data_IF_245034756540
#
_entry.id   IF_245034756540
#
_cell.length_a   1.000
_cell.length_b   1.000
_cell.length_c   1.000
_cell.angle_alpha   90.00
_cell.angle_beta   90.00
_cell.angle_gamma   90.00
#
_symmetry.space_group_name_H-M   'P 1'
#
loop_
_entity.id
_entity.type
_entity.pdbx_description
1 polymer ?
#
# COMPACT_ATOMS: atom_id res chain seq x y z
N UNK A 1 12.71 -10.91 -12.15
CA UNK A 1 12.00 -11.05 -10.69
C UNK A 1 11.23 -9.61 -9.99
N UNK A 2 9.96 -10.14 -9.57
CA UNK A 2 9.14 -9.15 -8.88
C UNK A 2 9.63 -8.30 -7.81
N UNK A 3 9.45 -7.40 -7.02
CA UNK A 3 9.74 -6.34 -6.26
C UNK A 3 8.99 -6.42 -5.02
N UNK A 4 9.46 -6.05 -4.24
CA UNK A 4 8.43 -5.95 -2.88
C UNK A 4 8.53 -4.50 -2.78
N UNK A 5 7.29 -3.52 -2.40
CA UNK A 5 6.97 -2.19 -2.75
C UNK A 5 6.23 -1.77 -1.08
N UNK A 6 6.09 -0.54 -0.65
CA UNK A 6 5.07 0.09 -0.01
C UNK A 6 4.97 1.20 -0.69
N UNK A 7 3.56 1.84 -0.32
CA UNK A 7 3.60 3.13 -0.79
C UNK A 7 2.26 3.56 0.34
N UNK A 8 1.83 4.99 0.16
CA UNK A 8 0.65 5.37 0.41
C UNK A 8 0.70 6.99 0.45
N UNK A 9 -0.34 7.59 0.02
CA UNK A 9 -0.52 9.22 0.10
C UNK A 9 -0.42 9.16 1.77
N UNK A 10 0.12 10.62 1.75
CA UNK A 10 1.45 10.98 2.92
C UNK A 10 1.22 12.58 2.91
N UNK A 11 1.01 12.95 4.33
CA UNK A 11 1.03 14.38 4.66
C UNK A 11 2.21 14.83 4.40
N UNK A 12 2.26 15.95 4.24
CA UNK A 12 3.57 16.88 4.74
C UNK A 12 4.14 16.33 6.09
N UNK A 13 3.73 16.18 6.95
CA UNK A 13 4.07 15.93 8.13
C UNK A 13 4.07 14.30 8.74
N UNK A 14 4.38 13.35 7.43
CA UNK A 14 4.85 12.10 7.71
C UNK A 14 3.21 11.11 7.68
N UNK A 15 2.48 11.26 7.99
CA UNK A 15 1.08 10.36 8.29
C UNK A 15 0.61 9.77 6.96
N UNK A 16 -0.21 8.68 7.32
CA UNK A 16 -0.88 8.07 6.28
C UNK A 16 -2.36 8.09 6.53
N UNK A 17 -2.51 8.21 7.64
CA UNK A 17 -3.81 8.54 8.58
C UNK A 17 -4.55 9.07 9.59
N UNK A 18 -5.57 9.42 9.93
CA UNK A 18 -5.58 10.07 10.94
C UNK A 18 -5.64 9.26 11.93
N UNK A 19 -5.64 9.72 13.48
CA UNK A 19 -5.57 8.14 14.76
C UNK A 19 -7.01 7.81 14.35
N UNK A 20 -7.90 7.97 14.45
CA UNK A 20 -9.02 6.82 14.33
C UNK A 20 -8.91 6.12 12.78
N UNK A 21 -8.10 5.75 11.74
CA UNK A 21 -7.63 5.47 10.81
C UNK A 21 -8.32 5.91 9.58
N UNK A 22 -9.37 7.36 9.37
CA UNK A 22 -9.63 8.29 8.58
C UNK A 22 -8.62 8.81 7.70
N UNK A 23 -8.56 8.22 6.18
CA UNK A 23 -7.76 9.12 5.47
C UNK A 23 -7.47 10.51 5.36
N UNK A 24 -9.38 10.96 5.33
CA UNK A 24 -9.43 12.04 5.00
C UNK A 24 -8.74 13.37 3.81
N UNK A 25 -8.40 14.16 3.86
CA UNK A 25 -7.71 15.06 2.45
C UNK A 25 -6.73 14.55 2.11
N UNK A 26 -6.06 13.69 2.86
CA UNK A 26 -5.18 12.62 1.85
C UNK A 26 -5.33 11.92 0.66
N UNK A 27 -6.73 11.54 0.69
CA UNK A 27 -7.08 10.83 -0.85
C UNK A 27 -7.75 12.08 -1.66
N UNK A 28 -7.69 13.33 -0.97
CA UNK A 28 -8.35 14.30 -1.95
C UNK A 28 -8.30 14.19 -3.58
N UNK A 29 -6.90 13.77 -3.89
CA UNK A 29 -6.19 13.66 -5.24
C UNK A 29 -6.65 12.37 -6.02
N UNK A 30 -7.55 11.56 -5.26
CA UNK A 30 -8.14 10.35 -6.09
C UNK A 30 -9.91 10.93 -6.70
N UNK A 31 -10.28 11.89 -6.57
CA UNK A 31 -11.29 12.81 -6.50
C UNK A 31 -11.21 13.94 -7.68
N UNK A 32 -9.70 14.72 -7.12
CA UNK A 32 -9.82 16.39 -7.95
C UNK A 32 -9.64 16.28 -9.12
N UNK A 33 -9.51 15.40 -9.89
CA UNK A 33 -8.88 15.15 -11.74
C UNK A 33 -10.00 15.68 -12.22
N UNK A 34 -9.74 15.31 -13.66
CA UNK A 34 -10.66 15.90 -15.05
C UNK A 34 -10.53 13.64 -15.77
N UNK A 35 -9.41 12.83 -15.51
CA UNK A 35 -9.70 11.54 -15.68
C UNK A 35 -10.04 10.23 -14.95
N UNK A 36 -11.22 10.02 -16.09
CA UNK A 36 -11.66 9.01 -15.03
C UNK A 36 -10.71 7.20 -15.01
N UNK A 37 -10.56 6.92 -14.05
CA UNK A 37 -9.90 5.95 -14.32
C UNK A 37 -10.45 4.71 -12.94
N UNK A 38 -10.94 3.40 -13.97
CA UNK A 38 -11.45 2.26 -13.39
C UNK A 38 -10.88 1.50 -12.23
N UNK A 39 -10.92 1.07 -11.28
CA UNK A 39 -9.69 0.23 -10.31
C UNK A 39 -10.27 -1.43 -11.30
N UNK A 40 -9.32 -2.45 -10.95
CA UNK A 40 -9.24 -3.45 -11.40
C UNK A 40 -10.52 -4.33 -11.04
N UNK A 41 -11.13 -3.74 -9.86
CA UNK A 41 -12.33 -4.95 -9.23
C UNK A 41 -13.37 -4.63 -10.72
N UNK A 42 -13.53 -3.27 -11.23
CA UNK A 42 -14.11 -2.75 -11.51
C UNK A 42 -15.89 -1.82 -11.16
N UNK A 43 -15.52 -2.14 -9.54
CA UNK A 43 -16.60 -1.13 -8.51
C UNK A 43 -16.45 0.15 -8.27
N UNK A 44 -14.86 0.44 -8.09
CA UNK A 44 -14.39 2.09 -8.00
C UNK A 44 -13.79 2.72 -9.22
N UNK A 45 -14.38 4.48 -9.42
CA UNK A 45 -14.13 4.68 -10.44
C UNK A 45 -13.46 6.40 -9.56
N UNK A 46 -12.31 6.20 -9.71
CA UNK A 46 -11.35 7.46 -9.78
C UNK A 46 -11.71 8.55 -10.20
N UNK A 47 -11.19 9.90 -10.04
CA UNK A 47 -11.30 11.21 -10.78
C UNK A 47 -10.09 11.32 -10.31
N UNK A 48 -8.81 11.45 -11.30
CA UNK A 48 -7.56 11.84 -11.18
C UNK A 48 -6.76 12.59 -12.45
N UNK A 49 -5.71 13.02 -12.27
CA UNK A 49 -4.89 13.77 -13.13
C UNK A 49 -4.59 12.55 -14.08
N UNK A 50 -4.45 13.16 -15.69
CA UNK A 50 -3.57 12.21 -16.23
C UNK A 50 -2.59 11.88 -16.33
N UNK A 51 -1.51 12.40 -15.16
CA UNK A 51 -0.16 12.25 -14.68
C UNK A 51 -0.64 10.70 -13.25
N UNK A 52 -1.40 10.93 -12.48
CA UNK A 52 -1.57 10.27 -11.58
C UNK A 52 -2.47 9.27 -12.29
N UNK A 53 -3.39 9.11 -13.10
CA UNK A 53 -3.60 7.89 -14.05
C UNK A 53 -2.98 6.82 -14.71
N UNK A 54 -1.42 7.91 -15.41
CA UNK A 54 -0.52 6.70 -15.75
C UNK A 54 0.10 6.07 -14.61
N UNK A 55 0.31 6.89 -13.35
CA UNK A 55 1.43 5.73 -12.67
C UNK A 55 0.07 4.75 -11.46
N UNK A 56 -1.08 5.03 -11.72
CA UNK A 56 -1.63 4.10 -11.47
C UNK A 56 -2.19 3.11 -12.51
N UNK A 57 -2.15 2.90 -13.41
CA UNK A 57 -1.99 2.02 -14.47
C UNK A 57 -0.78 1.40 -14.31
N UNK A 58 0.74 1.80 -14.31
CA UNK A 58 1.98 1.09 -14.45
C UNK A 58 1.62 0.27 -13.30
N UNK A 59 1.19 0.65 -11.85
CA UNK A 59 1.03 0.12 -10.28
C UNK A 59 0.20 -0.99 -10.77
N UNK A 60 -1.10 -1.30 -10.94
CA UNK A 60 -1.62 -1.93 -11.08
C UNK A 60 -1.47 -3.12 -12.33
N UNK A 61 -0.64 -2.64 -13.35
CA UNK A 61 0.29 -4.12 -14.48
C UNK A 61 1.18 -4.49 -13.88
N UNK A 62 1.80 -3.71 -12.99
CA UNK A 62 2.85 -4.58 -12.05
C UNK A 62 2.88 -5.31 -10.86
N UNK A 63 1.52 -4.95 -10.15
CA UNK A 63 1.78 -5.79 -8.73
C UNK A 63 0.92 -7.42 -9.03
N UNK A 64 1.22 -8.27 -8.67
CA UNK A 64 0.85 -9.40 -8.63
C UNK A 64 -0.19 -9.93 -7.24
N UNK A 65 0.61 -9.52 -6.24
CA UNK A 65 -0.22 -9.64 -4.71
C UNK A 65 0.13 -8.79 -3.57
N UNK A 66 -0.79 -8.50 -2.94
CA UNK A 66 -0.48 -7.81 -1.28
C UNK A 66 -0.61 -8.37 -0.26
N UNK A 67 0.00 -7.58 0.67
CA UNK A 67 0.81 -8.27 1.78
C UNK A 67 0.00 -7.08 3.28
N UNK A 68 -1.11 -6.91 4.19
CA UNK A 68 -1.48 -6.36 4.94
C UNK A 68 -1.31 -6.77 6.02
N UNK A 69 -1.56 -5.72 7.10
CA UNK A 69 -1.90 -6.31 8.61
C UNK A 69 -3.09 -6.49 8.78
N UNK A 70 -3.85 -7.29 9.49
CA UNK A 70 -5.30 -7.77 9.90
C UNK A 70 -5.47 -5.82 10.72
N UNK A 71 -5.32 -5.48 11.52
CA UNK A 71 -5.70 -4.13 11.63
C UNK A 71 -6.29 -3.16 9.99
N UNK A 72 -5.77 -3.44 9.52
CA UNK A 72 -5.57 -2.84 8.16
C UNK A 72 -6.96 -3.20 7.10
N UNK A 73 -7.01 -4.40 7.29
CA UNK A 73 -7.98 -5.56 6.97
C UNK A 73 -9.49 -5.02 7.24
N UNK A 74 -9.30 -5.44 8.69
CA UNK A 74 -10.71 -4.79 9.52
C UNK A 74 -11.31 -3.62 9.32
N UNK A 75 -10.00 -2.96 9.47
CA UNK A 75 -10.53 -1.31 8.78
C UNK A 75 -11.22 -0.79 7.63
N UNK A 76 -10.61 -2.11 6.19
CA UNK A 76 -11.39 -1.78 5.13
C UNK A 76 -12.87 -2.49 5.21
N UNK A 77 -13.61 -3.57 5.71
CA UNK A 77 -13.96 -4.29 6.29
C UNK A 77 -13.96 -5.43 5.22
N UNK A 78 -12.53 -5.91 5.25
CA UNK A 78 -12.07 -6.87 3.91
C UNK A 78 -11.84 -6.53 2.56
N UNK A 79 -13.09 -5.16 2.16
CA UNK A 79 -13.02 -4.68 0.60
C UNK A 79 -14.20 -5.44 0.39
N UNK A 80 -15.42 -5.56 1.28
CA UNK A 80 -16.57 -6.73 1.48
C UNK A 80 -16.50 -7.84 0.28
N UNK A 81 -15.63 -8.72 0.16
CA UNK A 81 -14.74 -9.82 -0.27
C UNK A 81 -13.50 -9.96 -1.21
N UNK A 82 -13.58 -8.50 -1.63
CA UNK A 82 -12.76 -8.37 -2.93
C UNK A 82 -11.77 -7.01 -2.75
N UNK A 83 -10.58 -7.16 -3.21
CA UNK A 83 -9.73 -6.26 -2.88
C UNK A 83 -9.47 -5.04 -4.62
N UNK A 84 -9.69 -3.47 -4.16
CA UNK A 84 -10.36 -3.11 -5.16
C UNK A 84 -8.91 -3.17 -6.21
N UNK A 85 -8.06 -3.46 -6.27
CA UNK A 85 -6.95 -4.02 -7.56
C UNK A 85 -7.11 -5.88 -8.02
N UNK A 86 -8.12 -6.26 -7.28
CA UNK A 86 -8.01 -7.45 -8.00
C UNK A 86 -7.17 -8.81 -7.71
N UNK A 87 -6.29 -8.21 -6.64
CA UNK A 87 -5.43 -9.31 -6.54
C UNK A 87 -5.28 -10.19 -5.34
N UNK A 88 -4.72 -11.11 -5.00
CA UNK A 88 -4.95 -11.97 -3.85
C UNK A 88 -4.13 -11.28 -2.60
N UNK A 89 -4.88 -11.39 -1.30
CA UNK A 89 -4.54 -10.55 -0.25
C UNK A 89 -3.64 -11.31 0.69
N UNK A 90 -2.62 -11.52 1.09
CA UNK A 90 -2.28 -11.93 2.48
C UNK A 90 -1.93 -11.12 3.76
N UNK A 91 -2.73 -11.74 4.51
CA UNK A 91 -3.18 -10.70 5.55
C UNK A 91 -2.36 -11.49 6.82
N UNK A 92 -1.27 -10.50 7.27
CA UNK A 92 -0.50 -10.48 8.62
C UNK A 92 -1.26 -10.46 9.90
N UNK A 93 -1.29 -11.62 10.84
CA UNK A 93 -2.30 -11.89 11.67
C UNK A 93 -1.85 -12.61 13.14
N UNK A 94 -2.40 -12.58 14.04
CA UNK A 94 -2.06 -13.30 15.09
C UNK A 94 -3.15 -14.80 15.20
N UNK A 95 -4.82 -14.14 14.91
CA UNK A 95 -5.46 -14.90 14.59
C UNK A 95 -6.48 -15.35 13.94
N UNK A 96 -6.60 -16.39 13.22
CA UNK A 96 -7.09 -16.25 11.70
C UNK A 96 -8.62 -16.18 12.20
N UNK A 97 -9.32 -15.41 11.07
CA UNK A 97 -10.93 -14.93 11.50
C UNK A 97 -11.67 -15.70 10.47
N UNK A 98 -12.42 -16.56 11.42
CA UNK A 98 -13.49 -17.73 10.48
C UNK A 98 -14.05 -17.44 10.09
N UNK A 99 -15.02 -16.22 9.57
CA UNK A 99 -15.60 -15.41 8.50
C UNK A 99 -15.47 -15.36 7.41
N UNK A 100 -14.11 -15.12 7.38
CA UNK A 100 -13.57 -15.26 6.15
C UNK A 100 -12.59 -16.39 5.37
N UNK A 101 -12.97 -17.38 6.23
CA UNK A 101 -12.60 -18.88 5.56
C UNK A 101 -13.34 -19.52 4.82
N UNK A 102 -13.92 -19.25 3.32
CA UNK A 102 -14.66 -19.62 2.32
C UNK A 102 -13.70 -20.16 1.02
N UNK A 103 -14.52 -21.04 0.05
CA UNK A 103 -13.52 -21.79 -0.88
C UNK A 103 -13.87 -20.68 -1.94
N UNK A 104 -12.40 -20.35 -2.35
CA UNK A 104 -12.58 -19.43 -3.15
C UNK A 104 -12.10 -17.69 -2.54
N UNK A 105 -12.08 -17.59 -1.42
CA UNK A 105 -11.32 -16.52 -1.06
C UNK A 105 -10.33 -15.86 -1.22
N UNK A 106 -10.20 -14.74 -1.83
CA UNK A 106 -9.00 -14.31 -2.35
C UNK A 106 -8.07 -13.85 -1.01
N UNK A 107 -8.72 -13.92 -0.06
CA UNK A 107 -7.77 -13.85 1.44
C UNK A 107 -6.84 -14.72 1.96
N UNK A 108 -5.54 -14.86 2.35
CA UNK A 108 -4.58 -15.88 2.98
C UNK A 108 -4.23 -15.35 3.77
N UNK A 109 -4.48 -15.37 5.21
CA UNK A 109 -4.19 -15.30 6.78
C UNK A 109 -3.12 -16.14 6.67
N UNK A 110 -2.17 -15.14 7.62
CA UNK A 110 -0.65 -15.87 7.76
C UNK A 110 -0.52 -15.08 9.57
N UNK A 111 0.16 -16.27 10.16
CA UNK A 111 0.38 -16.33 11.57
C UNK A 111 1.44 -16.25 11.83
N UNK A 112 2.91 -16.67 10.55
CA UNK A 112 4.13 -16.93 11.25
C UNK A 112 5.07 -15.62 10.68
N UNK A 113 4.64 -14.31 10.76
CA UNK A 113 5.36 -13.45 10.55
C UNK A 113 5.10 -12.56 9.46
N UNK A 114 6.00 -11.38 9.34
CA UNK A 114 5.87 -10.57 8.40
C UNK A 114 6.79 -11.24 6.84
N UNK A 115 7.48 -12.18 7.42
CA UNK A 115 8.79 -12.76 6.56
C UNK A 115 7.80 -14.14 5.71
N UNK A 116 7.16 -14.23 6.20
CA UNK A 116 6.55 -15.36 5.57
C UNK A 116 5.53 -15.32 4.60
N UNK A 117 4.33 -14.21 5.02
CA UNK A 117 3.56 -13.64 4.55
C UNK A 117 4.17 -13.33 2.87
N UNK A 118 5.62 -12.25 3.39
CA UNK A 118 6.39 -11.92 1.99
C UNK A 118 6.77 -12.82 1.01
N UNK A 119 7.24 -13.92 1.42
CA UNK A 119 7.51 -15.05 0.71
C UNK A 119 6.72 -15.51 -0.20
N UNK A 120 5.53 -15.70 0.79
CA UNK A 120 4.12 -16.50 0.01
C UNK A 120 3.61 -15.78 -0.75
N UNK A 121 3.25 -14.30 -0.87
CA UNK A 121 2.98 -13.01 -1.55
C UNK A 121 3.91 -13.52 -2.73
N UNK A 122 5.27 -13.25 -2.84
CA UNK A 122 6.16 -12.78 -4.35
C UNK A 122 5.90 -14.42 -4.47
N UNK A 123 6.07 -15.92 -4.42
CA UNK A 123 5.32 -16.78 -4.70
C UNK A 123 3.98 -16.51 -5.57
N UNK A 124 2.83 -16.24 -5.56
CA UNK A 124 1.68 -15.90 -5.49
C UNK A 124 1.84 -15.16 -6.76
N UNK A 125 2.75 -14.00 -6.80
CA UNK A 125 2.63 -12.94 -7.55
C UNK A 125 3.70 -13.29 -8.98
N UNK A 126 4.91 -14.51 -8.62
CA UNK A 126 5.02 -14.49 -10.06
C UNK A 126 6.56 -13.59 -10.24
N UNK A 127 6.25 -13.10 -11.57
CA UNK A 127 7.61 -12.51 -11.59
C UNK A 127 6.79 -10.99 -11.70
N UNK A 128 5.76 -10.96 -10.92
CA UNK A 128 5.29 -9.47 -10.49
C UNK A 128 5.71 -9.14 -9.17
N UNK A 129 5.24 -7.89 -9.05
CA UNK A 129 6.06 -7.52 -7.93
C UNK A 129 4.79 -7.11 -6.91
N UNK A 130 5.13 -7.54 -5.43
CA UNK A 130 4.26 -7.93 -3.96
C UNK A 130 4.58 -6.23 -3.89
N UNK A 131 2.83 -5.70 -3.38
CA UNK A 131 2.36 -3.98 -3.16
C UNK A 131 2.25 -4.59 -0.94
N UNK A 132 2.86 -4.08 -0.37
CA UNK A 132 3.06 -3.84 1.60
C UNK A 132 2.08 -2.86 1.76
N UNK A 133 1.01 -3.17 2.38
CA UNK A 133 0.00 -1.85 2.67
C UNK A 133 -0.10 -2.06 4.72
N UNK A 134 -0.44 -0.97 5.15
CA UNK A 134 -0.73 -0.75 6.58
C UNK A 134 0.75 -0.45 7.17
N UNK A 135 0.79 0.80 7.98
CA UNK A 135 2.04 1.31 8.74
C UNK A 135 2.32 0.13 9.45
N UNK A 136 1.99 -0.55 10.16
CA UNK A 136 2.72 -1.80 10.85
C UNK A 136 2.93 -2.89 10.44
N UNK A 137 2.82 -3.22 9.04
CA UNK A 137 3.64 -4.38 8.58
C UNK A 137 4.45 -3.52 7.61
N UNK A 138 3.95 -2.17 7.15
CA UNK A 138 5.63 -1.59 5.98
C UNK A 138 6.91 -1.60 6.99
N UNK A 139 6.17 -1.06 8.13
CA UNK A 139 7.26 -0.92 9.34
C UNK A 139 8.30 -1.99 9.48
N UNK A 140 7.53 -3.12 9.44
CA UNK A 140 8.14 -4.34 9.65
C UNK A 140 8.76 -5.04 8.61
N UNK A 141 8.17 -4.86 7.28
CA UNK A 141 8.94 -5.03 6.41
C UNK A 141 10.27 -4.37 6.06
N UNK A 142 9.89 -3.02 5.91
CA UNK A 142 11.82 -2.02 6.13
C UNK A 142 12.66 -2.37 6.93
N UNK A 143 12.04 -3.05 7.77
CA UNK A 143 12.56 -3.41 9.30
C UNK A 143 13.73 -4.42 9.15
N UNK A 144 13.20 -5.51 8.42
CA UNK A 144 13.69 -6.71 7.94
C UNK A 144 13.95 -6.86 7.03
N UNK A 145 14.30 -5.56 5.83
CA UNK A 145 14.99 -5.42 4.88
C UNK A 145 14.33 -6.02 3.74
N UNK A 146 12.87 -6.26 3.52
CA UNK A 146 11.85 -6.73 2.76
C UNK A 146 12.13 -5.90 1.92
N UNK A 147 11.60 -4.74 1.89
CA UNK A 147 11.56 -3.87 0.61
C UNK A 147 12.40 -3.22 -0.02
N UNK A 148 11.74 -3.51 -1.09
CA UNK A 148 13.05 -3.11 -2.48
C UNK A 148 12.59 -1.49 -3.22
N UNK A 149 11.34 -0.64 -2.65
CA UNK A 149 10.58 0.52 -3.05
C UNK A 149 9.70 1.08 -2.41
N UNK A 150 10.05 2.04 -2.11
CA UNK A 150 8.98 3.08 -1.29
C UNK A 150 8.28 3.82 -2.10
N UNK A 151 7.00 3.99 -2.22
CA UNK A 151 6.29 5.33 -2.97
C UNK A 151 5.63 6.16 -2.06
N UNK A 152 5.79 7.62 -1.93
CA UNK A 152 5.13 8.94 -1.19
C UNK A 152 3.95 9.09 -2.33
N UNK A 153 2.89 9.54 -2.07
CA UNK A 153 2.37 10.38 -2.77
C UNK A 153 1.51 11.36 -2.07
N UNK A 154 2.94 12.29 -2.18
CA UNK A 154 2.64 13.50 -0.98
C UNK A 154 1.61 14.31 -1.10
N UNK A 155 0.47 14.72 -0.43
CA UNK A 155 -0.58 15.49 -0.23
C UNK A 155 -0.01 16.77 0.82
N UNK A 156 -0.55 17.94 -0.33
CA UNK A 156 -0.26 18.84 0.03
C UNK A 156 -1.05 19.06 1.78
N UNK A 157 -0.79 18.67 2.34
CA UNK A 157 -1.56 18.53 3.88
C UNK A 157 -0.45 18.54 5.11
N UNK A 158 -1.29 18.89 6.45
CA UNK A 158 -0.20 18.93 7.39
C UNK A 158 -1.32 18.37 8.49
N UNK A 159 -1.48 16.98 8.70
CA UNK A 159 -2.29 16.09 9.87
C UNK A 159 -1.65 16.92 11.42
N UNK A 160 -1.14 16.88 11.85
CA UNK A 160 -0.85 17.17 12.73
C UNK A 160 -0.61 15.93 13.82
N UNK A 161 -1.31 15.57 13.45
CA UNK A 161 -1.46 14.00 14.30
C UNK A 161 -2.35 12.55 13.68
N UNK A 162 -1.72 11.52 13.97
CA UNK A 162 -2.29 10.25 13.16
C UNK A 162 -1.47 9.06 12.88
N UNK A 163 -1.64 8.22 12.03
CA UNK A 163 -0.69 7.40 11.97
C UNK A 163 0.68 7.04 10.79
N UNK A 164 1.97 7.66 11.51
CA UNK A 164 2.79 7.87 10.83
C UNK A 164 3.63 6.47 9.44
N UNK A 165 3.52 6.88 8.50
CA UNK A 165 4.45 6.34 7.43
C UNK A 165 5.33 5.11 8.11
N UNK A 166 6.29 6.24 8.81
CA UNK A 166 7.82 5.65 8.91
C UNK A 166 7.68 6.25 10.35
N UNK A 167 7.92 4.84 11.52
CA UNK A 167 8.29 5.10 12.45
C UNK A 167 9.00 3.23 13.20
N UNK A 168 9.18 3.06 14.31
CA UNK A 168 9.77 2.29 14.75
C UNK A 168 10.35 1.18 13.96
N UNK A 169 11.72 2.19 12.95
CA UNK A 169 12.23 1.44 12.52
C UNK A 169 13.77 1.37 12.97
N UNK A 170 14.29 1.68 14.15
CA UNK A 170 15.09 0.65 14.72
C UNK A 170 16.40 2.41 14.20
N UNK A 171 17.44 2.30 15.19
CA UNK A 171 18.52 3.12 14.89
C UNK A 171 19.07 3.42 14.04
N UNK A 172 19.19 2.16 12.50
CA UNK A 172 19.79 2.31 11.50
C UNK A 172 19.29 2.70 10.51
N UNK A 173 20.36 3.81 10.06
CA UNK A 173 19.68 4.93 8.62
C UNK A 173 19.49 3.70 7.53
N UNK A 174 18.35 3.91 6.75
CA UNK A 174 18.09 3.74 5.42
C UNK A 174 17.96 4.50 4.69
N UNK A 175 19.30 4.29 3.56
CA UNK A 175 19.66 5.04 2.48
C UNK A 175 18.40 5.03 1.45
N UNK A 176 17.85 5.72 0.66
CA UNK A 176 17.23 5.99 -0.43
C UNK A 176 17.73 6.57 -1.19
N UNK A 177 17.82 5.80 -2.54
CA UNK A 177 17.86 6.78 -3.81
C UNK A 177 16.76 7.20 -4.75
N UNK A 178 16.31 8.18 -5.01
CA UNK A 178 15.13 8.75 -5.56
C UNK A 178 15.27 8.42 -7.38
N UNK A 179 14.63 7.73 -7.49
CA UNK A 179 14.20 6.83 -9.04
C UNK A 179 12.74 7.99 -9.71
N UNK A 180 12.00 8.20 -8.76
CA UNK A 180 10.91 9.13 -9.79
C UNK A 180 10.36 10.14 -8.81
N UNK A 181 10.04 11.66 -9.63
CA UNK A 181 9.23 12.30 -9.28
C UNK A 181 8.00 13.05 -10.46
N UNK A 182 6.66 12.99 -9.63
CA UNK A 182 5.93 13.07 -10.76
C UNK A 182 4.92 14.31 -10.22
N UNK A 183 4.84 15.50 -10.52
CA UNK A 183 4.16 16.39 -9.99
C UNK A 183 2.76 16.78 -10.63
N UNK A 184 1.55 16.30 -10.06
CA UNK A 184 0.23 16.52 -10.37
C UNK A 184 -0.47 17.65 -9.34
N UNK A 185 -2.16 17.62 -10.04
CA UNK A 185 -2.47 18.76 -9.09
C UNK A 185 -2.95 18.02 -7.68
N UNK A 186 -2.66 18.47 -6.59
CA UNK A 186 -2.85 18.09 -5.29
C UNK A 186 -2.01 17.20 -4.89
N UNK A 187 -0.99 16.69 -5.64
CA UNK A 187 -0.12 15.34 -4.91
C UNK A 187 0.96 15.47 -5.85
N UNK A 188 2.81 15.18 -5.33
CA UNK A 188 3.35 14.76 -5.47
C UNK A 188 3.78 13.87 -5.34
N UNK A 189 3.95 12.63 -6.38
CA UNK A 189 4.70 11.36 -6.42
C UNK A 189 5.78 11.31 -6.71
N UNK A 190 6.18 10.49 -5.67
CA UNK A 190 7.99 10.52 -5.53
C UNK A 190 8.26 8.93 -5.03
N UNK A 191 8.84 8.01 -5.90
CA UNK A 191 9.14 6.82 -5.90
C UNK A 191 10.68 7.00 -5.64
N UNK A 192 11.23 5.72 -4.31
CA UNK A 192 12.65 5.71 -4.05
C UNK A 192 12.69 4.18 -4.22
N UNK A 193 14.24 3.72 -4.11
CA UNK A 193 14.40 2.42 -4.31
C UNK A 193 15.49 2.34 -2.61
N UNK A 194 15.42 1.26 -2.22
CA UNK A 194 16.06 1.00 -0.95
C UNK A 194 17.31 1.25 -1.60
N UNK A 195 18.52 1.30 -0.84
CA UNK A 195 19.87 0.68 -1.32
C UNK A 195 20.31 -0.08 -0.10
N UNK A 196 20.54 -1.77 -0.22
CA UNK A 196 21.14 -2.58 0.20
C UNK A 196 22.28 -2.31 0.36
#
# INVERSE_FOLDING_TARGET
MGKVATGFSTSLDGFIARPDGEVGPLFDWYFGGDTEYRMPSGDITLKVSPQSADLLRELHRTMGALVVGRRHFDHAGGWGGRHPMDLPVFVVTHSVPQEWLYEGSPFTFVTHGIESAVERAMEAAGDKSVGVGGANVAQQSIKAGLIDEIGIDLAPVLLGDGIRFFDNLGDAQIELERTRVVEAPGVTHLRFRVVQ
#
